data_IF_596341315856
#
_entry.id   IF_596341315856
#
_cell.length_a   1.000
_cell.length_b   1.000
_cell.length_c   1.000
_cell.angle_alpha   90.00
_cell.angle_beta   90.00
_cell.angle_gamma   90.00
#
_symmetry.space_group_name_H-M   'P 1'
#
loop_
_entity.id
_entity.type
_entity.pdbx_description
1 polymer ?
#
# COMPACT_ATOMS: atom_id res chain seq x y z
N UNK A 1 0.15 68.93 34.27
CA UNK A 1 -0.74 70.00 33.66
C UNK A 1 -2.41 69.93 33.60
N UNK A 2 -2.89 69.38 34.87
CA UNK A 2 -3.73 69.97 34.70
C UNK A 2 -4.82 70.56 33.83
N UNK A 3 -6.42 70.24 33.86
CA UNK A 3 -7.67 70.84 34.57
C UNK A 3 -8.83 70.22 34.04
N UNK A 4 -9.38 69.07 34.59
CA UNK A 4 -10.77 69.01 35.58
C UNK A 4 -11.70 70.43 34.60
N UNK A 5 -13.11 69.64 35.22
CA UNK A 5 -14.18 70.35 35.64
C UNK A 5 -15.48 70.16 34.82
N UNK A 6 -16.44 68.79 35.41
CA UNK A 6 -17.35 69.16 36.09
C UNK A 6 -18.70 69.96 36.05
N UNK A 7 -20.21 69.34 36.40
CA UNK A 7 -21.10 70.00 36.91
C UNK A 7 -22.46 69.58 35.85
N UNK A 8 -23.55 69.06 35.66
CA UNK A 8 -23.77 68.68 36.69
C UNK A 8 -25.73 68.84 37.09
N UNK A 9 -26.29 68.11 36.95
CA UNK A 9 -27.57 68.15 37.78
C UNK A 9 -29.01 68.65 36.73
N UNK A 10 -30.20 67.92 36.48
CA UNK A 10 -31.17 67.97 38.03
C UNK A 10 -32.51 66.91 36.92
N UNK A 11 -32.75 65.87 37.81
CA UNK A 11 -34.37 65.39 37.98
C UNK A 11 -35.24 66.64 38.47
N UNK A 12 -36.64 66.88 37.95
CA UNK A 12 -37.55 65.73 39.23
C UNK A 12 -38.44 65.27 38.45
N UNK A 13 -38.99 63.94 38.55
CA UNK A 13 -40.04 63.62 39.77
C UNK A 13 -41.97 63.82 39.14
N UNK A 14 -42.51 62.75 39.25
CA UNK A 14 -44.02 62.65 39.17
C UNK A 14 -44.94 62.77 38.46
N UNK A 15 -45.74 61.40 38.11
CA UNK A 15 -46.88 61.47 38.78
C UNK A 15 -47.89 59.86 38.46
N UNK A 16 -48.17 59.18 39.07
CA UNK A 16 -49.16 57.86 39.52
C UNK A 16 -50.21 58.32 38.49
N UNK A 17 -50.62 56.93 37.74
CA UNK A 17 -52.07 57.18 37.35
C UNK A 17 -52.02 55.71 37.12
N UNK A 18 -53.37 54.58 37.85
CA UNK A 18 -53.65 53.30 37.68
C UNK A 18 -54.36 52.76 36.76
N UNK A 19 -54.23 51.92 35.86
CA UNK A 19 -55.77 51.34 35.07
C UNK A 19 -55.72 50.05 34.49
N UNK A 20 -55.86 49.29 35.09
CA UNK A 20 -55.77 47.67 35.35
C UNK A 20 -56.82 47.32 33.49
N UNK A 21 -56.61 46.29 32.81
CA UNK A 21 -57.18 45.63 31.81
C UNK A 21 -56.92 44.63 31.78
N UNK A 22 -56.85 43.18 31.86
CA UNK A 22 -56.97 41.72 30.72
C UNK A 22 -56.08 41.77 29.70
N UNK A 23 -55.21 40.65 30.04
CA UNK A 23 -55.13 39.80 29.41
C UNK A 23 -55.34 39.12 27.64
N UNK A 24 -54.10 38.39 27.59
CA UNK A 24 -54.26 37.33 26.51
C UNK A 24 -52.68 36.94 26.90
N UNK A 25 -52.77 36.27 27.45
CA UNK A 25 -51.19 35.38 27.01
C UNK A 25 -51.16 34.37 25.35
N UNK A 26 -50.11 35.02 25.03
CA UNK A 26 -50.15 34.68 23.70
C UNK A 26 -48.87 33.99 23.82
N UNK A 27 -48.72 32.73 24.15
CA UNK A 27 -47.85 31.85 24.23
C UNK A 27 -47.00 31.84 22.91
N UNK A 28 -45.86 32.55 22.67
CA UNK A 28 -44.95 32.28 21.67
C UNK A 28 -44.39 30.78 22.06
N UNK A 29 -44.43 29.58 20.92
CA UNK A 29 -43.62 28.71 20.98
C UNK A 29 -42.90 29.27 20.42
N UNK A 30 -41.39 29.43 20.79
CA UNK A 30 -39.71 28.76 20.37
C UNK A 30 -39.27 27.81 20.09
N UNK A 31 -39.97 27.46 18.54
CA UNK A 31 -39.53 26.23 17.89
C UNK A 31 -37.82 26.64 17.73
N UNK A 32 -37.46 26.18 18.27
CA UNK A 32 -36.20 25.74 18.61
C UNK A 32 -35.34 25.47 17.25
N UNK A 33 -35.37 25.58 15.84
CA UNK A 33 -35.15 25.04 14.91
C UNK A 33 -33.34 25.22 15.01
N UNK A 34 -33.50 23.61 15.09
CA UNK A 34 -31.75 23.16 15.28
C UNK A 34 -31.60 23.74 13.43
N UNK A 35 -30.51 24.68 13.48
CA UNK A 35 -29.66 24.74 12.71
C UNK A 35 -28.95 23.63 12.42
N UNK A 36 -29.03 23.10 10.93
CA UNK A 36 -28.16 21.91 10.76
C UNK A 36 -26.29 22.45 10.91
N UNK A 37 -25.56 21.27 11.88
CA UNK A 37 -24.61 22.01 12.21
C UNK A 37 -23.79 22.00 10.94
N UNK A 38 -23.12 23.47 10.21
CA UNK A 38 -22.60 22.69 9.26
C UNK A 38 -21.56 21.76 9.03
N UNK A 39 -21.98 20.65 8.79
CA UNK A 39 -20.53 20.11 8.30
C UNK A 39 -19.68 20.45 7.73
N UNK A 40 -18.22 20.47 8.67
CA UNK A 40 -17.34 20.91 7.68
C UNK A 40 -16.92 20.58 6.28
N UNK A 41 -16.80 21.49 5.31
CA UNK A 41 -16.76 20.78 4.48
C UNK A 41 -14.95 19.96 4.06
N UNK A 42 -15.48 18.84 4.22
CA UNK A 42 -14.53 17.83 4.35
C UNK A 42 -13.84 17.45 3.33
N UNK A 43 -12.54 17.87 2.85
CA UNK A 43 -11.87 17.65 1.32
C UNK A 43 -12.08 16.66 0.71
N UNK A 44 -12.85 16.39 -0.27
CA UNK A 44 -13.06 15.37 -1.37
C UNK A 44 -14.36 14.08 -0.61
N UNK A 45 -15.16 14.61 0.23
CA UNK A 45 -16.38 14.09 0.72
C UNK A 45 -17.70 15.14 0.38
N UNK A 46 -18.63 14.57 0.00
CA UNK A 46 -19.84 15.12 -0.09
C UNK A 46 -20.72 14.35 0.38
N UNK A 47 -21.94 14.85 0.68
CA UNK A 47 -23.16 13.86 1.37
C UNK A 47 -23.24 12.38 0.43
N UNK A 48 -23.02 12.28 -1.25
CA UNK A 48 -23.33 11.14 -1.73
C UNK A 48 -22.20 10.24 -2.62
N UNK A 49 -20.76 11.06 -2.22
CA UNK A 49 -19.50 10.73 -2.85
C UNK A 49 -18.07 11.02 -1.88
N UNK A 50 -17.06 10.02 -1.95
CA UNK A 50 -15.91 10.41 -1.44
C UNK A 50 -14.85 10.13 -2.18
N UNK A 51 -13.74 11.11 -2.51
CA UNK A 51 -13.37 10.60 -3.65
C UNK A 51 -11.60 10.37 -2.96
N UNK A 52 -11.14 9.55 -3.71
CA UNK A 52 -9.80 8.67 -3.00
C UNK A 52 -8.82 8.81 -4.51
N UNK A 53 -7.53 9.58 -3.99
CA UNK A 53 -6.58 9.60 -5.13
C UNK A 53 -5.53 8.40 -4.94
N UNK A 54 -5.01 8.14 -6.38
CA UNK A 54 -4.08 7.02 -6.25
C UNK A 54 -3.28 7.63 -7.46
N UNK A 55 -1.70 6.75 -7.65
CA UNK A 55 -0.67 7.17 -8.60
C UNK A 55 -0.47 5.84 -8.99
N UNK A 56 -0.28 5.37 -9.97
CA UNK A 56 0.24 3.82 -10.60
C UNK A 56 1.28 4.10 -11.87
N UNK A 57 1.95 3.43 -12.03
CA UNK A 57 2.72 3.12 -13.04
C UNK A 57 2.04 2.90 -14.44
N UNK A 58 0.98 3.56 -15.08
CA UNK A 58 0.55 2.94 -16.48
C UNK A 58 1.68 2.78 -17.70
N UNK A 59 2.54 3.33 -17.24
CA UNK A 59 3.53 3.88 -17.98
C UNK A 59 5.10 3.30 -17.58
N UNK A 60 6.54 3.42 -18.57
CA UNK A 60 7.42 3.28 -17.72
C UNK A 60 8.10 1.95 -17.11
N UNK A 61 9.36 1.84 -17.02
CA UNK A 61 9.94 0.39 -16.48
C UNK A 61 8.99 -0.42 -15.58
N UNK A 62 8.22 0.21 -14.83
CA UNK A 62 7.49 -0.28 -13.99
C UNK A 62 5.71 -0.91 -14.05
N UNK A 63 5.79 -0.75 -15.37
CA UNK A 63 4.36 -0.77 -16.14
C UNK A 63 3.75 -2.05 -15.84
N UNK A 64 4.19 -2.93 -15.50
CA UNK A 64 3.76 -3.81 -15.31
C UNK A 64 2.34 -4.15 -14.26
N UNK A 65 2.98 -3.35 -13.44
CA UNK A 65 2.29 -2.74 -12.24
C UNK A 65 0.48 -2.12 -12.44
N UNK A 66 0.57 -1.26 -13.68
CA UNK A 66 -0.16 -0.40 -14.15
C UNK A 66 -1.94 -1.37 -13.84
N UNK A 67 -2.00 -2.65 -13.95
CA UNK A 67 -3.01 -3.30 -13.50
C UNK A 67 -3.74 -3.01 -12.42
N UNK A 68 -2.64 -2.81 -11.53
CA UNK A 68 -3.27 -2.67 -9.97
C UNK A 68 -4.26 -1.81 -9.77
N UNK A 69 -4.14 -0.68 -10.11
CA UNK A 69 -5.09 0.57 -10.28
C UNK A 69 -6.17 0.38 -10.83
N UNK A 70 -6.07 -0.13 -12.22
CA UNK A 70 -6.97 -0.60 -12.93
C UNK A 70 -7.86 -1.62 -12.10
N UNK A 71 -7.92 -2.56 -11.66
CA UNK A 71 -8.09 -3.65 -11.01
C UNK A 71 -8.84 -3.09 -9.51
N UNK A 72 -8.39 -1.93 -8.94
CA UNK A 72 -8.88 -1.07 -7.92
C UNK A 72 -9.76 -0.01 -8.20
N UNK A 73 -10.08 0.36 -9.16
CA UNK A 73 -10.95 1.17 -10.01
C UNK A 73 -11.99 0.35 -10.75
N UNK A 74 -11.84 -0.75 -10.93
CA UNK A 74 -12.94 -2.05 -11.49
C UNK A 74 -13.53 -2.43 -10.01
N UNK A 75 -13.10 -2.09 -8.93
CA UNK A 75 -13.39 -2.89 -7.90
C UNK A 75 -14.24 -2.22 -7.08
N UNK A 76 -13.93 -0.64 -6.73
CA UNK A 76 -15.01 0.37 -7.02
C UNK A 76 -15.96 0.77 -7.81
N UNK A 77 -16.00 0.38 -9.29
CA UNK A 77 -17.06 0.18 -9.58
C UNK A 77 -18.07 -0.67 -9.31
N UNK A 78 -17.93 -1.95 -8.71
CA UNK A 78 -18.12 -2.77 -8.16
C UNK A 78 -19.02 -2.43 -7.31
N UNK A 79 -18.38 -1.87 -6.06
CA UNK A 79 -19.07 -1.59 -4.65
C UNK A 79 -20.21 -0.12 -5.25
N UNK A 80 -19.69 0.66 -6.20
CA UNK A 80 -20.65 1.16 -6.33
C UNK A 80 -22.45 0.57 -7.24
N UNK A 81 -22.06 0.07 -7.79
CA UNK A 81 -22.91 -0.72 -8.53
C UNK A 81 -23.44 -1.32 -7.07
N UNK A 82 -23.39 -1.80 -6.20
CA UNK A 82 -24.06 -2.57 -5.31
C UNK A 82 -24.55 -1.12 -3.73
N UNK A 83 -24.23 -0.10 -3.92
CA UNK A 83 -25.24 0.95 -3.43
C UNK A 83 -23.71 1.97 -3.10
N UNK A 84 -22.74 1.58 -2.94
CA UNK A 84 -21.59 2.46 -2.42
C UNK A 84 -21.29 1.83 -0.78
N UNK A 85 -20.74 2.56 -0.03
CA UNK A 85 -20.42 2.82 1.47
C UNK A 85 -21.31 3.57 2.35
N UNK A 86 -22.20 3.52 3.24
CA UNK A 86 -22.79 4.32 3.84
C UNK A 86 -23.95 5.25 3.12
N UNK A 87 -24.21 5.11 1.97
CA UNK A 87 -24.82 6.32 0.89
C UNK A 87 -24.04 6.52 -0.37
N UNK A 88 -22.55 6.77 0.33
CA UNK A 88 -21.69 7.68 -0.69
C UNK A 88 -20.86 6.70 -1.53
N UNK A 89 -20.70 7.20 -3.25
CA UNK A 89 -20.29 6.42 -3.90
C UNK A 89 -18.57 6.79 -3.71
N UNK A 90 -18.00 5.78 -4.37
CA UNK A 90 -16.54 6.18 -4.17
C UNK A 90 -15.79 6.65 -5.68
N UNK A 91 -15.24 7.69 -5.69
CA UNK A 91 -14.95 8.30 -7.08
C UNK A 91 -13.08 7.84 -7.02
N UNK A 92 -12.57 6.70 -7.67
CA UNK A 92 -11.40 7.01 -7.48
C UNK A 92 -10.83 7.43 -8.65
N UNK A 93 -9.55 8.37 -8.46
CA UNK A 93 -8.69 9.35 -9.63
C UNK A 93 -7.59 8.69 -9.11
N UNK A 94 -6.88 7.79 -10.39
CA UNK A 94 -5.52 7.60 -10.43
C UNK A 94 -4.99 8.16 -11.63
N UNK A 95 -3.62 8.37 -11.36
CA UNK A 95 -3.06 9.24 -12.37
C UNK A 95 -1.62 8.18 -12.79
N UNK A 96 -1.11 8.38 -14.24
CA UNK A 96 0.06 7.83 -14.15
C UNK A 96 1.35 8.51 -13.73
N UNK A 97 2.30 8.14 -12.90
CA UNK A 97 3.14 8.75 -12.98
C UNK A 97 4.86 8.03 -13.51
N UNK A 98 4.23 7.30 -13.87
CA UNK A 98 5.38 6.46 -14.78
C UNK A 98 6.14 6.17 -13.87
N UNK A 99 6.20 6.06 -12.81
CA UNK A 99 7.32 5.54 -11.71
C UNK A 99 8.31 6.21 -11.25
N UNK A 100 8.01 7.43 -11.47
CA UNK A 100 9.26 8.92 -11.33
C UNK A 100 8.39 9.51 -10.19
N UNK A 101 9.59 9.49 -9.52
CA UNK A 101 9.53 10.26 -8.24
C UNK A 101 8.98 11.82 -8.82
N UNK A 102 9.32 12.77 -9.43
CA UNK A 102 9.09 14.10 -9.93
C UNK A 102 7.82 14.12 -10.69
N UNK A 103 7.24 13.25 -10.93
CA UNK A 103 5.72 13.13 -11.89
C UNK A 103 4.80 12.62 -10.45
N UNK A 104 5.63 11.59 -9.47
CA UNK A 104 4.23 11.46 -8.69
C UNK A 104 4.38 12.82 -8.14
N UNK A 105 5.26 13.33 -7.96
CA UNK A 105 4.90 14.76 -7.06
C UNK A 105 3.59 15.71 -7.52
N UNK A 106 4.07 15.58 -8.79
CA UNK A 106 2.76 16.46 -9.86
C UNK A 106 1.67 16.01 -9.41
N UNK A 107 1.37 14.78 -9.29
CA UNK A 107 0.07 13.97 -9.52
C UNK A 107 -0.52 13.71 -7.96
N UNK A 108 0.34 13.85 -7.00
CA UNK A 108 -0.58 13.87 -5.89
C UNK A 108 -0.17 15.22 -5.68
N UNK A 109 -0.04 16.57 -5.71
CA UNK A 109 -0.73 17.78 -5.53
C UNK A 109 -1.10 17.73 -6.49
N UNK A 110 -1.27 17.55 -7.47
CA UNK A 110 -2.86 17.76 -8.37
C UNK A 110 -4.09 17.04 -8.01
N UNK A 111 -4.24 15.62 -6.95
CA UNK A 111 -4.92 14.73 -6.48
C UNK A 111 -5.23 15.87 -5.08
N UNK A 112 -4.57 16.28 -4.44
CA UNK A 112 -4.34 17.00 -2.89
C UNK A 112 -5.08 18.35 -3.38
N UNK A 113 -4.55 19.29 -4.24
CA UNK A 113 -4.98 20.66 -4.48
C UNK A 113 -6.03 20.97 -5.15
N UNK A 114 -5.87 20.22 -6.47
CA UNK A 114 -6.92 20.36 -7.06
C UNK A 114 -8.28 19.57 -7.28
N UNK A 115 -7.78 18.77 -7.34
CA UNK A 115 -9.03 17.32 -7.27
C UNK A 115 -9.70 17.27 -5.71
N UNK A 116 -9.24 17.52 -5.01
CA UNK A 116 -9.19 17.74 -3.51
C UNK A 116 -9.86 16.55 -3.14
N UNK A 117 -8.69 15.40 -3.39
CA UNK A 117 -9.31 14.06 -2.41
C UNK A 117 -9.45 14.03 -1.14
N UNK A 118 -10.04 12.95 -0.50
CA UNK A 118 -10.16 12.82 0.85
C UNK A 118 -8.65 12.36 1.41
N UNK A 119 -8.26 11.14 0.76
CA UNK A 119 -7.25 10.48 0.84
C UNK A 119 -6.63 10.19 -0.47
N UNK A 120 -5.67 9.36 0.15
CA UNK A 120 -4.34 8.59 -1.07
C UNK A 120 -4.46 6.97 -0.86
N UNK A 121 -4.85 6.43 -1.48
CA UNK A 121 -5.09 4.23 -1.28
C UNK A 121 -4.25 4.13 -2.17
N UNK A 122 -3.34 3.31 -1.96
CA UNK A 122 -1.99 2.14 -2.93
C UNK A 122 -1.31 2.97 -3.85
N UNK A 123 -1.14 3.50 -3.44
CA UNK A 123 -0.20 4.67 -4.69
C UNK A 123 1.62 3.69 -4.42
N UNK A 124 2.04 3.36 -5.95
CA UNK A 124 3.02 2.70 -6.12
C UNK A 124 4.10 2.94 -5.78
N UNK A 125 4.83 2.17 -5.03
CA UNK A 125 6.04 2.06 -5.31
C UNK A 125 6.96 2.71 -4.16
N UNK A 126 8.08 2.24 -3.80
CA UNK A 126 8.86 2.84 -2.95
C UNK A 126 9.75 4.11 -3.25
N UNK A 127 10.18 4.64 -4.50
CA UNK A 127 10.74 5.42 -4.50
C UNK A 127 9.87 6.97 -4.34
N UNK A 128 8.88 6.48 -5.18
CA UNK A 128 7.50 7.06 -5.22
C UNK A 128 7.38 7.72 -4.30
N UNK A 129 6.70 6.98 -3.47
CA UNK A 129 5.95 7.02 -2.02
C UNK A 129 7.11 7.96 -1.08
N UNK A 130 8.27 7.94 -1.14
CA UNK A 130 9.47 8.48 -0.65
C UNK A 130 9.70 10.38 -1.22
N UNK A 131 9.15 9.97 -2.02
CA UNK A 131 9.20 11.66 -2.55
C UNK A 131 7.90 12.55 -2.14
N UNK A 132 6.80 11.71 -2.25
CA UNK A 132 5.82 12.19 -1.11
C UNK A 132 5.03 12.30 -0.04
N UNK A 133 6.08 11.38 1.10
CA UNK A 133 5.40 10.68 1.84
C UNK A 133 5.61 12.28 2.90
N UNK A 134 6.77 13.13 3.13
CA UNK A 134 6.85 14.55 3.81
C UNK A 134 5.45 15.11 3.85
N UNK A 135 5.18 15.54 2.59
CA UNK A 135 4.37 16.10 2.26
C UNK A 135 2.76 16.16 1.98
N UNK A 136 2.34 14.46 2.25
CA UNK A 136 1.19 14.20 2.35
C UNK A 136 1.11 14.23 3.84
N UNK A 137 2.34 14.41 4.78
CA UNK A 137 2.25 14.15 6.32
C UNK A 137 1.78 15.49 7.06
N UNK A 138 2.47 16.59 6.26
CA UNK A 138 2.25 17.70 6.41
C UNK A 138 1.21 18.41 6.26
N UNK A 139 0.27 17.64 5.02
CA UNK A 139 -0.71 18.17 4.99
C UNK A 139 -1.72 17.45 5.86
N UNK A 140 -1.54 16.88 6.28
CA UNK A 140 -2.10 15.57 6.94
C UNK A 140 -3.53 14.45 6.64
N UNK A 141 -2.77 14.41 4.74
CA UNK A 141 -3.73 13.42 3.85
C UNK A 141 -3.18 12.48 4.43
N UNK A 142 -4.30 10.87 4.76
CA UNK A 142 -3.67 9.55 4.69
C UNK A 142 -3.44 9.27 3.33
N UNK A 143 -2.38 8.49 3.52
CA UNK A 143 -1.77 7.47 2.27
C UNK A 143 -1.87 6.48 2.97
N UNK A 144 -3.15 5.25 2.30
CA UNK A 144 -3.34 4.28 2.96
C UNK A 144 -2.87 3.12 2.23
N UNK A 145 -2.05 1.95 2.81
CA UNK A 145 -1.42 0.77 2.07
C UNK A 145 -1.33 0.94 1.10
N UNK A 146 -0.10 1.78 1.25
CA UNK A 146 0.85 2.01 -0.14
C UNK A 146 1.84 0.66 -0.31
N UNK A 147 1.58 0.68 -1.97
CA UNK A 147 1.77 -0.24 -2.88
C UNK A 147 3.30 -0.04 -2.80
N UNK A 148 3.49 -1.16 -1.59
CA UNK A 148 5.68 -1.49 -1.30
C UNK A 148 5.59 -1.68 -0.18
N UNK A 149 6.24 -2.75 0.18
CA UNK A 149 6.77 -3.35 1.41
C UNK A 149 8.20 -2.72 2.07
N UNK A 150 8.61 -1.71 1.78
CA UNK A 150 9.70 -0.85 2.23
C UNK A 150 9.46 -0.60 3.59
N UNK A 151 10.43 -1.39 4.46
CA UNK A 151 10.43 -1.38 5.92
C UNK A 151 9.89 -0.23 6.71
N UNK A 152 10.50 0.97 6.16
CA UNK A 152 10.70 2.43 6.59
C UNK A 152 8.80 2.91 6.90
N UNK A 153 7.58 1.96 6.06
CA UNK A 153 6.03 2.40 5.79
C UNK A 153 5.28 1.75 7.86
N UNK A 154 6.60 1.29 8.48
CA UNK A 154 6.28 0.97 9.77
C UNK A 154 6.25 2.24 10.64
N UNK A 155 6.66 3.28 10.18
CA UNK A 155 7.20 4.49 11.33
C UNK A 155 5.90 5.73 11.25
N UNK A 156 4.85 4.84 12.33
CA UNK A 156 4.13 5.64 12.35
C UNK A 156 3.79 7.11 13.90
N UNK A 157 5.67 6.97 14.50
CA UNK A 157 5.90 8.28 15.17
C UNK A 157 6.25 8.94 14.02
N UNK A 158 6.97 9.13 13.05
CA UNK A 158 7.08 10.14 12.41
C UNK A 158 6.64 10.27 10.90
N UNK A 159 5.50 9.64 10.73
CA UNK A 159 5.13 9.70 9.45
C UNK A 159 3.29 8.58 9.37
N UNK A 160 2.52 10.15 10.76
CA UNK A 160 1.34 9.44 11.27
C UNK A 160 0.02 9.26 10.05
N UNK A 161 0.30 9.65 8.94
CA UNK A 161 -0.13 10.08 8.22
C UNK A 161 -0.31 8.86 7.05
N UNK A 162 0.62 8.04 7.43
CA UNK A 162 1.43 7.47 6.03
C UNK A 162 1.59 5.58 6.56
N UNK A 163 0.79 4.63 5.73
CA UNK A 163 0.63 3.69 6.20
C UNK A 163 0.57 2.49 5.01
N UNK A 164 1.73 1.21 5.18
CA UNK A 164 2.36 0.02 4.42
C UNK A 164 1.05 -0.79 4.51
N UNK A 165 1.26 -1.57 3.13
CA UNK A 165 0.48 -2.70 3.04
C UNK A 165 0.89 -4.27 3.30
N UNK A 166 1.88 -4.17 2.52
CA UNK A 166 3.03 -5.61 2.31
C UNK A 166 3.85 -5.89 3.33
N UNK A 167 3.93 -7.08 3.66
CA UNK A 167 5.13 -7.40 4.23
C UNK A 167 6.89 -6.68 4.23
N UNK A 168 7.18 -6.44 5.18
CA UNK A 168 8.55 -5.33 5.03
C UNK A 168 9.49 -6.27 4.20
N UNK A 169 10.21 -5.90 3.42
CA UNK A 169 11.17 -6.59 2.14
C UNK A 169 12.19 -6.80 3.15
N UNK A 170 12.94 -5.98 4.38
CA UNK A 170 13.89 -5.85 5.54
C UNK A 170 13.78 -7.97 5.62
N UNK A 171 12.10 -7.49 6.20
CA UNK A 171 12.16 -9.24 7.01
C UNK A 171 12.05 -10.36 6.01
N UNK A 172 11.39 -10.25 4.42
CA UNK A 172 11.56 -11.33 3.97
C UNK A 172 13.43 -11.55 3.53
N UNK A 173 14.21 -10.31 3.42
CA UNK A 173 15.51 -10.94 3.56
C UNK A 173 16.11 -11.43 4.30
N UNK A 174 15.51 -11.19 5.30
CA UNK A 174 15.63 -11.78 6.75
C UNK A 174 15.10 -13.45 6.75
N UNK A 175 14.51 -13.97 6.20
CA UNK A 175 13.69 -14.87 6.32
C UNK A 175 14.95 -15.87 5.31
N UNK A 176 15.03 -14.80 3.71
CA UNK A 176 15.64 -16.42 2.74
C UNK A 176 16.96 -16.19 3.58
N UNK A 177 17.53 -15.23 4.16
CA UNK A 177 19.22 -15.43 4.88
C UNK A 177 19.01 -16.48 5.90
N UNK A 178 17.57 -16.69 6.45
CA UNK A 178 18.08 -17.73 7.66
C UNK A 178 17.67 -19.04 7.06
N UNK A 179 16.79 -18.74 5.89
CA UNK A 179 16.81 -20.34 5.22
C UNK A 179 18.24 -20.85 4.37
N UNK A 180 18.76 -19.81 3.65
CA UNK A 180 19.92 -20.15 3.24
C UNK A 180 21.14 -21.02 4.32
N UNK A 181 21.74 -20.33 5.08
CA UNK A 181 22.43 -20.59 6.23
C UNK A 181 21.71 -22.11 6.77
N UNK A 182 20.41 -22.48 6.90
CA UNK A 182 20.20 -23.83 7.34
C UNK A 182 20.40 -24.70 6.36
N UNK A 183 20.57 -24.17 4.74
CA UNK A 183 20.61 -25.20 3.57
C UNK A 183 22.27 -25.44 3.18
N UNK A 184 22.74 -24.22 4.06
CA UNK A 184 24.26 -24.15 3.07
C UNK A 184 24.72 -23.43 4.24
N UNK A 185 25.43 -23.42 5.35
CA UNK A 185 26.55 -22.90 6.51
C UNK A 185 27.20 -21.95 5.61
N UNK A 186 27.74 -22.20 4.57
CA UNK A 186 29.15 -21.67 4.10
C UNK A 186 28.59 -21.06 2.77
N UNK A 187 27.47 -20.70 2.50
CA UNK A 187 27.21 -20.22 1.30
C UNK A 187 27.75 -18.69 0.95
N UNK A 188 27.72 -18.55 -0.21
CA UNK A 188 28.45 -16.93 -0.80
C UNK A 188 27.35 -16.41 -1.84
N UNK A 189 26.89 -15.57 -1.21
CA UNK A 189 25.70 -14.33 -1.32
C UNK A 189 26.58 -13.45 -2.74
N UNK A 190 25.88 -13.55 -3.92
CA UNK A 190 25.74 -12.08 -4.52
C UNK A 190 24.07 -11.82 -4.21
N UNK A 191 24.35 -10.03 -4.35
CA UNK A 191 22.53 -9.24 -4.64
C UNK A 191 22.67 -8.81 -5.77
N UNK A 192 21.55 -8.32 -6.15
CA UNK A 192 21.29 -7.58 -7.17
C UNK A 192 20.09 -6.99 -6.60
N UNK A 193 19.99 -5.36 -6.71
CA UNK A 193 19.16 -4.84 -6.13
C UNK A 193 18.48 -3.53 -6.83
N UNK A 194 17.23 -2.68 -6.84
CA UNK A 194 17.28 -1.58 -7.23
C UNK A 194 17.74 -0.45 -6.23
N UNK A 195 18.38 0.54 -6.73
CA UNK A 195 19.09 1.60 -6.12
C UNK A 195 18.17 2.90 -5.38
N UNK A 196 17.36 2.13 -4.59
CA UNK A 196 16.53 3.04 -3.48
C UNK A 196 16.16 2.16 -2.67
N UNK A 197 15.54 2.98 -1.66
CA UNK A 197 15.39 2.49 -0.32
C UNK A 197 14.75 1.09 -0.98
N UNK A 198 13.70 0.53 -2.00
CA UNK A 198 13.17 -0.61 -2.00
C UNK A 198 14.14 -2.02 -1.97
N UNK A 199 15.13 -1.67 -2.73
CA UNK A 199 16.14 -2.61 -3.06
C UNK A 199 17.21 -2.92 -1.94
N UNK A 200 17.25 -1.45 -0.86
CA UNK A 200 18.62 -1.45 0.36
C UNK A 200 17.71 -2.59 1.24
N UNK A 201 16.57 -2.06 1.61
CA UNK A 201 15.90 -3.23 2.25
C UNK A 201 16.61 -4.59 2.53
N UNK A 202 17.04 -5.19 1.15
CA UNK A 202 17.39 -6.75 1.28
C UNK A 202 18.98 -6.92 1.70
N UNK A 203 19.58 -5.58 1.33
CA UNK A 203 21.17 -5.87 1.87
C UNK A 203 21.46 -5.80 3.28
N UNK A 204 19.79 -4.74 3.84
CA UNK A 204 19.92 -4.53 5.48
C UNK A 204 19.22 -5.83 6.19
N UNK A 205 18.24 -6.53 5.68
CA UNK A 205 17.49 -7.81 6.02
C UNK A 205 18.92 -8.66 6.40
N UNK A 206 19.50 -8.80 5.26
CA UNK A 206 20.63 -9.71 5.17
C UNK A 206 21.60 -9.51 6.26
N UNK A 207 22.34 -8.06 6.37
CA UNK A 207 23.27 -7.71 7.46
C UNK A 207 22.70 -8.30 8.81
N UNK A 208 21.23 -7.92 9.19
CA UNK A 208 20.66 -7.83 10.33
C UNK A 208 20.79 -9.67 10.92
N UNK A 209 20.88 -10.23 10.02
CA UNK A 209 20.78 -11.89 10.21
C UNK A 209 22.42 -12.47 10.10
N UNK A 210 22.96 -11.92 9.37
CA UNK A 210 24.72 -12.19 9.06
C UNK A 210 25.78 -11.18 10.58
N UNK A 211 25.46 -10.42 10.56
CA UNK A 211 25.63 -9.69 11.96
C UNK A 211 27.33 -9.22 11.26
N UNK A 212 28.27 -9.06 11.85
CA UNK A 212 29.73 -9.33 11.51
C UNK A 212 30.44 -10.33 10.09
N UNK A 213 29.60 -10.98 9.90
CA UNK A 213 30.00 -12.02 9.06
C UNK A 213 29.37 -11.77 7.92
N UNK A 214 28.46 -10.42 7.30
CA UNK A 214 28.20 -10.23 6.77
C UNK A 214 29.28 -9.98 4.77
N UNK A 215 30.47 -9.53 5.25
CA UNK A 215 31.32 -9.20 4.36
C UNK A 215 32.23 -10.62 4.13
N UNK A 216 31.72 -11.76 5.00
CA UNK A 216 32.58 -12.76 4.66
C UNK A 216 31.56 -13.87 3.57
N UNK A 217 30.47 -13.50 3.54
CA UNK A 217 29.50 -14.36 3.24
C UNK A 217 28.77 -13.68 1.74
N UNK A 218 28.60 -12.11 1.73
CA UNK A 218 27.93 -11.68 0.50
C UNK A 218 29.77 -10.96 0.43
N UNK A 219 29.47 -11.66 -0.87
CA UNK A 219 30.76 -11.65 -1.57
C UNK A 219 30.75 -11.02 -3.02
N UNK A 220 29.23 -10.57 -3.25
CA UNK A 220 29.34 -9.05 -4.39
C UNK A 220 27.76 -8.72 -3.92
N UNK A 221 27.76 -7.75 -4.57
CA UNK A 221 26.44 -6.72 -4.26
C UNK A 221 26.69 -5.77 -5.74
N UNK A 222 25.26 -5.43 -6.54
CA UNK A 222 25.32 -4.93 -7.54
C UNK A 222 23.75 -4.47 -7.79
N UNK A 223 23.81 -2.90 -7.96
CA UNK A 223 22.89 -2.18 -8.33
C UNK A 223 22.13 -1.67 -9.55
N UNK A 224 21.04 -1.58 -9.68
CA UNK A 224 20.52 -1.01 -11.02
C UNK A 224 19.64 0.26 -11.05
N UNK A 225 19.71 1.04 -11.66
CA UNK A 225 19.00 2.13 -11.90
C UNK A 225 17.29 1.93 -12.62
N UNK A 226 16.65 2.02 -12.54
CA UNK A 226 15.12 2.08 -12.96
C UNK A 226 14.82 2.75 -14.33
N UNK A 227 15.83 2.91 -14.62
CA UNK A 227 15.85 4.27 -15.70
C UNK A 227 16.67 2.81 -17.19
N UNK A 228 17.70 2.06 -16.24
CA UNK A 228 18.63 0.99 -16.72
C UNK A 228 17.94 0.46 -18.21
N UNK A 229 18.50 0.09 -19.24
CA UNK A 229 18.09 -0.37 -20.57
C UNK A 229 17.88 -2.11 -20.30
N UNK A 230 19.04 -2.96 -19.45
CA UNK A 230 19.76 -4.09 -19.48
C UNK A 230 20.46 -4.36 -17.92
N UNK A 231 20.55 -5.27 -17.28
CA UNK A 231 21.13 -5.40 -16.20
C UNK A 231 22.42 -6.68 -16.49
N UNK A 232 22.63 -6.79 -17.95
CA UNK A 232 23.36 -7.64 -17.97
C UNK A 232 24.77 -7.48 -17.24
N UNK A 233 25.43 -6.33 -17.58
CA UNK A 233 26.88 -5.79 -16.76
C UNK A 233 26.79 -6.64 -15.42
N UNK A 234 25.74 -5.98 -14.52
CA UNK A 234 25.77 -6.82 -13.35
C UNK A 234 25.73 -8.03 -12.67
N UNK A 235 24.29 -8.66 -13.73
CA UNK A 235 24.73 -10.12 -13.52
C UNK A 235 25.87 -10.77 -14.25
N UNK A 236 26.79 -10.82 -15.28
CA UNK A 236 27.81 -11.10 -15.50
C UNK A 236 28.85 -10.60 -14.17
N UNK A 237 28.98 -9.75 -13.77
CA UNK A 237 29.69 -9.36 -12.09
C UNK A 237 29.40 -10.13 -11.05
N UNK A 238 28.14 -10.94 -10.94
CA UNK A 238 27.68 -11.32 -9.61
C UNK A 238 27.85 -13.12 -10.52
N UNK A 239 27.97 -13.39 -10.81
CA UNK A 239 28.77 -14.44 -11.58
C UNK A 239 29.67 -14.87 -11.46
N UNK A 240 30.10 -13.45 -12.02
CA UNK A 240 31.99 -13.77 -11.74
C UNK A 240 32.47 -13.91 -10.39
N UNK A 241 31.81 -13.48 -9.51
CA UNK A 241 31.85 -12.84 -8.02
C UNK A 241 32.07 -14.75 -7.52
N UNK A 242 31.96 -15.87 -8.41
CA UNK A 242 31.82 -17.19 -7.62
C UNK A 242 31.00 -17.27 -6.42
N UNK A 243 29.51 -16.80 -6.21
CA UNK A 243 28.80 -16.74 -5.50
C UNK A 243 27.89 -18.23 -5.60
N UNK A 244 27.32 -18.96 -4.82
CA UNK A 244 26.44 -20.11 -5.04
C UNK A 244 24.86 -19.49 -5.08
N UNK A 245 24.81 -18.41 -4.20
CA UNK A 245 23.42 -18.16 -4.18
C UNK A 245 23.27 -16.71 -4.44
N UNK A 246 22.09 -16.69 -5.28
CA UNK A 246 21.32 -14.92 -5.59
C UNK A 246 20.55 -14.77 -5.15
N UNK A 247 20.44 -13.33 -4.82
CA UNK A 247 19.55 -12.89 -4.18
C UNK A 247 18.89 -11.41 -5.41
N UNK A 248 17.50 -11.63 -5.63
CA UNK A 248 17.70 -10.72 -6.36
C UNK A 248 15.92 -9.36 -6.00
N UNK A 249 16.56 -8.52 -6.04
CA UNK A 249 15.60 -7.40 -5.00
C UNK A 249 15.10 -6.38 -6.59
N UNK A 250 14.39 -6.69 -7.36
CA UNK A 250 14.24 -6.28 -8.64
C UNK A 250 12.59 -6.53 -9.16
N UNK A 251 12.03 -5.03 -9.72
CA UNK A 251 10.96 -4.96 -10.42
C UNK A 251 10.54 -5.61 -11.85
N UNK A 252 9.37 -6.20 -11.95
CA UNK A 252 8.99 -7.11 -12.89
C UNK A 252 9.99 -7.11 -14.24
N UNK A 253 10.43 -6.11 -14.40
CA UNK A 253 11.28 -5.83 -16.26
C UNK A 253 12.39 -6.61 -15.55
N UNK A 254 13.10 -5.97 -14.68
CA UNK A 254 14.45 -6.50 -14.49
C UNK A 254 14.55 -7.97 -13.62
N UNK A 255 13.65 -7.88 -12.96
CA UNK A 255 13.55 -9.69 -12.31
C UNK A 255 13.12 -10.57 -13.78
N UNK A 256 12.83 -10.11 -15.02
CA UNK A 256 12.08 -11.10 -15.81
C UNK A 256 14.15 -11.28 -16.43
N UNK A 257 14.28 -10.08 -16.76
CA UNK A 257 15.51 -10.07 -17.14
C UNK A 257 16.95 -11.44 -16.21
N UNK A 258 16.54 -10.95 -15.05
CA UNK A 258 17.74 -11.69 -14.24
C UNK A 258 17.51 -13.23 -14.46
N UNK A 259 16.49 -13.46 -14.14
CA UNK A 259 15.69 -15.34 -14.68
C UNK A 259 16.37 -15.19 -15.46
N UNK A 260 16.35 -14.63 -17.30
CA UNK A 260 16.88 -15.37 -18.33
C UNK A 260 18.42 -15.19 -18.29
N UNK A 261 18.69 -14.01 -17.63
CA UNK A 261 20.54 -14.05 -17.49
C UNK A 261 21.13 -15.16 -16.91
N UNK A 262 20.61 -15.19 -15.83
CA UNK A 262 21.10 -16.71 -14.91
C UNK A 262 21.19 -18.17 -16.00
N UNK A 263 20.18 -18.19 -16.55
CA UNK A 263 19.92 -19.16 -17.39
C UNK A 263 20.79 -18.96 -18.82
N UNK A 264 21.23 -17.69 -19.03
CA UNK A 264 21.91 -17.53 -20.74
C UNK A 264 23.11 -17.98 -20.11
N UNK A 265 23.56 -17.67 -18.89
CA UNK A 265 25.26 -17.75 -18.49
C UNK A 265 25.06 -19.06 -17.60
N UNK A 266 24.09 -19.91 -17.74
CA UNK A 266 24.70 -21.58 -17.09
C UNK A 266 25.07 -21.42 -16.13
N UNK A 267 24.52 -20.56 -15.30
CA UNK A 267 24.74 -20.05 -13.65
C UNK A 267 23.72 -20.87 -12.94
N UNK A 268 23.65 -21.80 -12.12
CA UNK A 268 23.19 -22.37 -11.14
C UNK A 268 22.85 -22.00 -9.57
N UNK A 269 22.77 -21.02 -9.18
CA UNK A 269 22.73 -20.57 -7.86
C UNK A 269 21.55 -21.36 -7.20
N UNK A 270 21.57 -21.07 -5.78
CA UNK A 270 20.27 -21.04 -5.11
C UNK A 270 20.11 -19.57 -5.51
N UNK A 271 18.32 -20.14 -5.84
CA UNK A 271 18.26 -18.13 -6.27
C UNK A 271 17.27 -17.88 -5.08
N UNK A 272 16.57 -16.74 -4.82
CA UNK A 272 15.99 -15.93 -3.82
C UNK A 272 15.39 -14.53 -4.96
N UNK A 273 13.96 -14.71 -5.24
CA UNK A 273 13.70 -13.36 -6.08
C UNK A 273 12.60 -12.48 -4.63
N UNK A 274 12.79 -11.42 -4.69
CA UNK A 274 11.54 -10.80 -4.14
C UNK A 274 10.40 -10.90 -4.42
N UNK A 275 9.21 -10.93 -3.59
CA UNK A 275 8.21 -12.02 -3.74
C UNK A 275 6.74 -10.33 -4.42
N UNK A 276 7.20 -9.19 -4.52
CA UNK A 276 6.64 -8.24 -5.55
C UNK A 276 6.83 -8.08 -7.23
N UNK A 277 7.46 -9.47 -7.48
CA UNK A 277 8.05 -9.77 -9.10
C UNK A 277 7.99 -11.54 -9.15
N UNK A 278 6.92 -11.95 -8.66
CA UNK A 278 6.76 -13.44 -8.51
C UNK A 278 5.55 -13.87 -9.79
N UNK A 279 4.81 -12.73 -9.90
CA UNK A 279 3.27 -13.26 -11.09
C UNK A 279 4.03 -13.57 -12.16
N UNK A 280 2.83 -14.85 -12.10
CA UNK A 280 3.27 -15.94 -13.47
C UNK A 280 2.98 -14.91 -14.53
N UNK A 281 2.32 -14.37 -15.41
CA UNK A 281 1.85 -13.49 -16.36
C UNK A 281 2.95 -12.51 -16.74
N UNK A 282 3.24 -11.55 -15.70
CA UNK A 282 4.23 -10.62 -16.07
C UNK A 282 5.54 -10.39 -15.71
N UNK A 283 5.93 -12.07 -15.29
CA UNK A 283 7.51 -12.44 -15.07
C UNK A 283 7.89 -13.48 -15.22
N UNK A 284 7.15 -14.54 -14.57
CA UNK A 284 7.64 -15.91 -15.43
C UNK A 284 7.32 -16.17 -16.18
N UNK A 285 6.30 -16.35 -17.20
CA UNK A 285 6.30 -16.72 -18.95
C UNK A 285 7.24 -15.34 -19.58
N UNK A 286 7.61 -14.12 -19.08
CA UNK A 286 7.99 -13.27 -20.16
C UNK A 286 9.55 -13.64 -19.85
N UNK A 287 10.29 -14.52 -19.05
CA UNK A 287 11.42 -14.68 -18.51
C UNK A 287 11.92 -16.03 -18.83
N UNK A 288 11.04 -16.72 -20.08
CA UNK A 288 10.92 -18.17 -19.80
C UNK A 288 10.53 -18.87 -18.72
N UNK A 289 9.36 -19.50 -18.15
CA UNK A 289 9.10 -20.36 -17.38
C UNK A 289 9.54 -21.22 -16.67
N UNK A 290 10.20 -22.30 -17.64
CA UNK A 290 11.86 -22.75 -17.46
C UNK A 290 12.64 -22.64 -17.09
N UNK A 291 13.40 -21.21 -17.24
CA UNK A 291 14.43 -20.61 -16.65
C UNK A 291 14.58 -20.52 -15.22
N UNK A 292 13.29 -20.20 -14.51
CA UNK A 292 13.13 -19.79 -13.01
C UNK A 292 13.12 -21.17 -12.51
N UNK A 293 13.07 -22.53 -13.20
CA UNK A 293 12.74 -23.76 -12.10
C UNK A 293 13.60 -23.41 -10.85
N UNK A 294 12.91 -23.82 -9.61
CA UNK A 294 13.50 -23.86 -8.55
C UNK A 294 14.23 -22.42 -7.73
N UNK A 295 13.51 -21.39 -8.25
CA UNK A 295 13.37 -20.17 -7.62
C UNK A 295 12.91 -19.92 -6.45
N UNK A 296 12.98 -19.77 -5.18
CA UNK A 296 12.98 -19.02 -3.97
C UNK A 296 12.36 -18.09 -4.22
N UNK A 297 11.07 -18.06 -3.52
CA UNK A 297 10.30 -16.88 -3.08
C UNK A 297 9.41 -16.59 -1.60
N UNK A 298 8.97 -15.61 -0.90
CA UNK A 298 7.75 -15.87 -0.11
C UNK A 298 6.73 -15.38 -0.72
N UNK A 299 5.44 -16.06 -0.08
CA UNK A 299 4.49 -16.05 -0.57
C UNK A 299 3.47 -15.25 0.26
N UNK A 300 2.40 -14.27 0.67
CA UNK A 300 1.42 -13.85 1.74
C UNK A 300 0.29 -14.66 0.87
N UNK A 301 -0.43 -13.81 0.13
CA UNK A 301 -1.25 -14.39 -0.64
C UNK A 301 -1.92 -15.39 -1.77
N UNK A 302 -2.79 -15.92 -2.49
CA UNK A 302 -3.20 -16.68 -3.12
C UNK A 302 -2.35 -16.68 -4.26
N UNK A 303 -1.84 -17.35 -4.84
CA UNK A 303 -1.40 -17.20 -6.54
C UNK A 303 -2.23 -17.85 -6.97
N UNK A 304 -3.53 -17.20 -7.82
CA UNK A 304 -3.93 -17.46 -9.08
C UNK A 304 -3.68 -18.80 -10.15
N UNK A 305 -2.39 -19.39 -10.22
CA UNK A 305 -2.26 -20.42 -11.41
C UNK A 305 -1.85 -21.76 -10.00
N UNK A 306 -2.05 -21.60 -8.94
CA UNK A 306 -1.99 -22.93 -7.82
C UNK A 306 -2.65 -23.33 -7.46
N UNK A 307 -2.84 -24.75 -7.89
CA UNK A 307 -4.29 -25.49 -7.88
C UNK A 307 -4.70 -25.69 -6.91
N UNK A 308 -4.27 -25.18 -5.69
CA UNK A 308 -4.36 -26.01 -4.26
C UNK A 308 -5.89 -24.60 -3.97
N UNK A 309 -5.84 -23.70 -4.64
CA UNK A 309 -6.67 -22.53 -4.93
C UNK A 309 -8.03 -22.59 -5.51
N UNK A 310 -8.01 -23.75 -6.25
CA UNK A 310 -8.94 -23.72 -7.66
C UNK A 310 -10.51 -23.51 -7.57
N UNK A 311 -10.34 -24.12 -6.12
CA UNK A 311 -12.36 -24.13 -5.58
C UNK A 311 -12.38 -23.52 -3.85
N UNK A 312 -11.06 -22.73 -3.76
CA UNK A 312 -10.99 -21.61 -2.39
C UNK A 312 -12.54 -20.71 -2.58
N UNK A 313 -12.88 -20.16 -1.86
CA UNK A 313 -13.65 -19.60 -1.97
C UNK A 313 -13.72 -17.88 -2.31
N UNK A 314 -12.86 -17.58 -1.71
CA UNK A 314 -12.02 -16.13 -1.96
C UNK A 314 -11.17 -15.66 -3.46
N UNK A 315 -10.70 -17.02 -3.44
CA UNK A 315 -10.04 -17.04 -5.24
C UNK A 315 -11.32 -17.19 -6.45
N UNK A 316 -12.77 -17.72 -5.93
CA UNK A 316 -13.49 -18.16 -6.67
C UNK A 316 -14.67 -16.21 -6.73
N UNK A 317 -14.31 -15.93 -5.62
CA UNK A 317 -14.71 -14.20 -5.75
C UNK A 317 -14.29 -13.37 -6.43
N UNK A 318 -13.22 -13.73 -6.47
CA UNK A 318 -11.88 -12.87 -7.44
C UNK A 318 -12.17 -12.92 -8.82
N UNK A 319 -12.34 -14.60 -8.97
CA UNK A 319 -12.31 -14.92 -10.79
C UNK A 319 -13.59 -14.10 -11.30
N UNK A 320 -14.52 -14.46 -10.30
CA UNK A 320 -16.03 -13.86 -10.66
C UNK A 320 -15.94 -12.36 -10.78
N UNK A 321 -15.36 -11.79 -9.91
CA UNK A 321 -15.03 -10.42 -10.38
C UNK A 321 -14.24 -9.85 -11.28
N UNK A 322 -13.42 -10.32 -11.66
CA UNK A 322 -12.83 -10.53 -13.16
C UNK A 322 -13.07 -11.06 -14.19
N UNK A 323 -14.31 -12.15 -14.69
CA UNK A 323 -15.13 -12.20 -15.08
C UNK A 323 -16.25 -11.01 -15.37
N UNK A 324 -16.75 -10.43 -14.48
CA UNK A 324 -17.72 -9.40 -14.67
C UNK A 324 -16.79 -7.99 -14.57
N UNK A 325 -15.57 -7.38 -14.57
CA UNK A 325 -15.43 -6.32 -14.71
C UNK A 325 -13.96 -5.79 -15.43
N UNK A 326 -13.02 -7.04 -15.40
CA UNK A 326 -12.04 -7.44 -16.23
C UNK A 326 -11.94 -8.27 -17.08
N UNK A 327 -12.52 -8.41 -17.92
CA UNK A 327 -13.01 -10.00 -18.51
C UNK A 327 -11.69 -9.90 -19.79
N UNK A 328 -10.92 -8.60 -19.81
CA UNK A 328 -9.73 -9.14 -20.79
C UNK A 328 -8.15 -9.18 -20.21
N UNK A 329 -8.53 -9.26 -19.03
CA UNK A 329 -6.76 -9.00 -18.15
C UNK A 329 -6.56 -10.62 -18.11
N UNK A 330 -5.38 -10.84 -18.14
CA UNK A 330 -4.66 -12.00 -18.10
C UNK A 330 -5.23 -12.67 -16.00
N UNK A 331 -5.43 -13.87 -16.34
CA UNK A 331 -5.78 -14.16 -14.88
C UNK A 331 -4.85 -15.04 -14.44
N UNK A 332 -3.70 -15.10 -14.62
CA UNK A 332 -2.25 -15.68 -14.25
C UNK A 332 -1.72 -14.23 -13.86
N UNK A 333 -1.50 -13.11 -13.64
CA UNK A 333 -1.05 -12.20 -13.26
C UNK A 333 -1.47 -12.19 -11.91
N UNK A 334 -0.74 -12.19 -10.73
CA UNK A 334 -0.71 -12.12 -9.72
C UNK A 334 -1.44 -10.57 -9.16
N UNK A 335 -1.25 -9.34 -9.55
CA UNK A 335 -1.11 -8.34 -9.30
C UNK A 335 -2.72 -7.67 -9.50
N UNK A 336 -3.59 -8.61 -10.21
CA UNK A 336 -4.87 -8.14 -9.66
C UNK A 336 -5.91 -8.91 -8.75
N UNK A 337 -4.93 -9.88 -8.29
CA UNK A 337 -5.19 -10.57 -6.72
C UNK A 337 -4.87 -9.53 -5.69
N UNK A 338 -3.76 -8.96 -5.75
CA UNK A 338 -3.07 -8.31 -4.65
C UNK A 338 -4.24 -6.64 -4.64
N UNK A 339 -4.54 -6.27 -5.70
CA UNK A 339 -4.89 -5.24 -5.82
C UNK A 339 -6.56 -5.63 -5.42
N UNK A 340 -7.11 -6.43 -5.49
CA UNK A 340 -8.78 -7.19 -4.83
C UNK A 340 -8.36 -7.32 -3.43
N UNK A 341 -7.65 -8.06 -2.96
CA UNK A 341 -7.06 -8.21 -1.82
C UNK A 341 -7.09 -6.52 -0.78
N UNK A 342 -6.45 -5.87 -1.11
CA UNK A 342 -6.14 -4.76 -0.56
C UNK A 342 -7.40 -3.54 -0.48
N UNK A 343 -8.17 -3.48 -1.52
CA UNK A 343 -9.51 -2.88 -2.15
C UNK A 343 -10.55 -3.31 -0.99
N UNK A 344 -10.48 -4.47 -0.99
CA UNK A 344 -11.39 -5.14 0.30
C UNK A 344 -10.83 -5.10 1.89
N UNK A 345 -9.73 -4.78 1.97
CA UNK A 345 -8.96 -4.14 3.42
C UNK A 345 -9.57 -2.68 3.41
N UNK A 346 -9.73 -1.87 2.34
CA UNK A 346 -10.27 -0.66 2.65
C UNK A 346 -11.44 -0.95 2.44
N UNK A 347 -12.44 -1.34 2.06
CA UNK A 347 -13.54 -1.06 2.14
C UNK A 347 -14.01 -1.46 3.31
N UNK A 348 -12.96 -2.15 4.22
CA UNK A 348 -13.66 -2.48 5.19
C UNK A 348 -13.35 -1.55 6.71
N UNK A 349 -12.42 -0.47 5.90
CA UNK A 349 -11.80 0.45 6.91
C UNK A 349 -13.03 1.77 6.67
N UNK A 350 -13.58 1.81 5.56
CA UNK A 350 -14.93 2.86 5.16
C UNK A 350 -16.33 2.17 6.16
N UNK A 351 -16.13 0.99 6.15
CA UNK A 351 -17.14 0.81 7.12
C UNK A 351 -17.07 0.83 8.45
N UNK A 352 -16.48 0.66 8.73
CA UNK A 352 -15.79 1.32 10.12
C UNK A 352 -15.66 2.42 10.12
N UNK A 353 -15.87 3.35 9.38
CA UNK A 353 -16.00 4.76 9.44
C UNK A 353 -17.22 5.26 9.91
N UNK A 354 -18.60 4.30 9.63
CA UNK A 354 -19.73 5.08 9.88
C UNK A 354 -20.04 6.23 9.81
N UNK A 355 -20.08 6.53 8.55
CA UNK A 355 -20.10 7.87 7.95
C UNK A 355 -19.58 8.98 8.32
N UNK A 356 -18.71 8.79 9.33
CA UNK A 356 -17.79 10.08 9.67
C UNK A 356 -16.22 9.54 8.79
N UNK A 357 -16.19 10.09 7.36
CA UNK A 357 -15.27 9.60 6.26
C UNK A 357 -14.03 11.07 6.52
N UNK A 358 -14.01 11.89 7.31
CA UNK A 358 -13.07 12.04 7.80
C UNK A 358 -11.47 12.33 8.38
N UNK A 359 -10.13 12.91 7.37
CA UNK A 359 -9.45 12.11 7.37
C UNK A 359 -8.80 11.37 8.67
N UNK A 360 -8.77 11.94 10.00
CA UNK A 360 -8.66 11.82 11.37
C UNK A 360 -9.11 10.47 11.47
N UNK A 361 -10.45 10.18 11.26
CA UNK A 361 -11.39 9.10 12.10
C UNK A 361 -10.61 7.73 10.51
N UNK A 362 -10.64 7.80 9.09
CA UNK A 362 -10.27 7.68 8.28
C UNK A 362 -9.26 7.03 8.59
N UNK A 363 -7.89 7.01 9.04
CA UNK A 363 -6.74 6.99 9.45
C UNK A 363 -6.50 5.91 11.18
N UNK A 364 -7.81 6.58 11.75
CA UNK A 364 -7.77 6.22 13.02
C UNK A 364 -8.39 4.41 12.88
N UNK A 365 -9.18 4.80 11.77
CA UNK A 365 -9.92 3.43 11.60
C UNK A 365 -8.90 1.55 10.81
N UNK A 366 -7.94 2.30 9.56
CA UNK A 366 -6.73 1.66 9.16
C UNK A 366 -6.21 1.54 10.62
N UNK A 367 -5.62 2.12 11.42
CA UNK A 367 -4.78 2.18 12.44
C UNK A 367 -5.67 0.70 13.79
N UNK A 368 -7.02 0.40 13.17
CA UNK A 368 -7.40 -0.59 13.96
C UNK A 368 -8.30 -1.49 13.66
N UNK A 369 -7.82 -2.45 12.72
CA UNK A 369 -7.75 -3.50 12.14
C UNK A 369 -7.26 -4.61 12.61
N UNK A 370 -8.51 -5.66 12.71
CA UNK A 370 -8.02 -6.79 13.27
C UNK A 370 -9.01 -7.81 12.66
N UNK A 371 -7.73 -9.06 12.28
CA UNK A 371 -8.40 -10.06 11.14
C UNK A 371 -9.23 -9.22 9.87
N UNK A 372 -8.68 -8.17 9.43
CA UNK A 372 -9.36 -7.65 8.53
C UNK A 372 -9.62 -8.35 7.30
N UNK A 373 -10.97 -8.28 6.24
CA UNK A 373 -11.10 -8.90 5.54
C UNK A 373 -10.00 -8.78 3.77
N UNK A 374 -9.31 -10.19 3.98
CA UNK A 374 -8.75 -9.82 2.82
C UNK A 374 -8.62 -11.36 2.36
N UNK A 375 -9.73 -11.87 1.11
CA UNK A 375 -10.20 -13.34 1.25
C UNK A 375 -8.79 -13.87 0.23
N UNK A 376 -8.13 -13.21 -0.29
CA UNK A 376 -6.89 -13.74 -1.27
C UNK A 376 -5.51 -13.99 -0.63
N UNK A 377 -5.46 -13.48 1.16
CA UNK A 377 -4.54 -14.57 1.51
C UNK A 377 -4.08 -15.61 1.81
N UNK A 378 -3.27 -16.12 1.98
CA UNK A 378 -2.67 -17.43 2.48
C UNK A 378 -3.55 -17.70 3.82
N UNK A 379 -3.63 -19.45 3.85
CA UNK A 379 -4.93 -19.46 4.96
C UNK A 379 -3.43 -19.43 6.39
N UNK A 380 -3.83 -18.53 7.34
CA UNK A 380 -3.75 -18.08 8.53
C UNK A 380 -2.68 -17.19 8.58
N UNK A 381 -2.46 -16.56 7.41
CA UNK A 381 -1.84 -15.11 7.47
C UNK A 381 -3.60 -13.97 7.58
N UNK A 382 -3.02 -12.50 8.19
CA UNK A 382 -4.14 -11.65 8.76
C UNK A 382 -3.65 -10.78 8.51
N UNK A 383 -4.80 -9.72 8.21
CA UNK A 383 -4.28 -8.27 8.33
C UNK A 383 -4.79 -7.59 9.78
N UNK A 384 -4.00 -7.25 10.48
CA UNK A 384 -4.22 -6.18 11.73
C UNK A 384 -2.75 -4.86 11.66
N UNK A 385 -3.84 -3.99 12.56
CA UNK A 385 -3.23 -2.79 12.84
C UNK A 385 -3.11 -2.60 14.20
N UNK A 386 -3.23 -1.24 14.82
CA UNK A 386 -2.62 -0.76 15.76
C UNK A 386 -2.51 0.20 15.76
N UNK A 387 -2.59 1.83 16.84
CA UNK A 387 -1.91 2.82 16.73
C UNK A 387 -0.10 3.02 16.74
N UNK A 388 0.19 1.68 17.13
CA UNK A 388 1.60 1.30 17.55
C UNK A 388 2.60 0.45 16.21
N UNK A 389 0.99 -0.36 14.84
CA UNK A 389 1.59 -0.95 14.32
C UNK A 389 0.97 -0.60 12.54
N UNK A 390 2.46 -0.44 11.87
CA UNK A 390 1.80 0.25 10.66
C UNK A 390 1.91 -0.80 9.79
N UNK A 391 2.46 -1.98 9.82
CA UNK A 391 2.90 -2.95 8.76
C UNK A 391 1.39 -4.19 9.12
N UNK A 392 0.45 -4.22 8.42
CA UNK A 392 -1.14 -4.35 8.48
C UNK A 392 -0.51 -6.09 8.30
N UNK A 393 0.45 -6.54 7.55
CA UNK A 393 0.79 -7.77 6.96
C UNK A 393 2.00 -8.33 7.66
N UNK A 394 2.17 -9.30 8.19
CA UNK A 394 3.53 -9.67 8.90
C UNK A 394 3.91 -10.91 9.21
N UNK A 395 3.19 -11.50 8.11
CA UNK A 395 3.71 -13.44 8.00
C UNK A 395 3.41 -13.72 6.97
N UNK A 396 4.36 -14.22 6.32
CA UNK A 396 5.12 -15.28 4.95
C UNK A 396 5.20 -16.78 4.44
N UNK A 397 4.80 -16.91 4.25
CA UNK A 397 5.30 -18.47 3.59
C UNK A 397 6.49 -18.65 2.37
N UNK A 398 7.57 -19.21 2.80
CA UNK A 398 8.49 -19.65 1.22
C UNK A 398 7.85 -20.88 0.64
N UNK A 399 7.97 -20.29 -0.52
CA UNK A 399 7.44 -20.51 -2.07
C UNK A 399 8.75 -20.92 -3.26
N UNK A 400 8.00 -22.10 -4.05
CA UNK A 400 9.61 -22.57 -5.01
C UNK A 400 8.59 -22.39 -6.24
N UNK A 401 8.91 -22.15 -7.53
CA UNK A 401 8.76 -22.15 -8.48
C UNK A 401 9.09 -23.31 -9.08
N UNK A 402 8.14 -24.05 -9.66
CA UNK A 402 8.03 -25.40 -10.35
C UNK A 402 8.01 -25.66 -12.27
N UNK A 403 8.16 -24.29 -12.66
CA UNK A 403 7.77 -24.57 -13.75
C UNK A 403 6.45 -24.44 -14.42
N UNK A 404 5.61 -23.81 -13.62
CA UNK A 404 4.30 -23.75 -13.92
C UNK A 404 3.50 -22.90 -12.63
N UNK A 405 3.74 -22.92 -11.48
CA UNK A 405 3.02 -22.91 -10.25
C UNK A 405 4.17 -22.66 -9.27
N UNK A 406 3.89 -21.74 -8.20
CA UNK A 406 4.85 -21.69 -7.43
C UNK A 406 4.24 -22.57 -6.19
N UNK A 407 5.13 -23.22 -5.62
CA UNK A 407 4.79 -24.96 -4.50
C UNK A 407 5.24 -24.06 -3.17
N UNK A 408 4.19 -23.93 -2.31
CA UNK A 408 4.35 -23.56 -0.96
C UNK A 408 5.15 -24.70 -0.52
N UNK A 409 5.61 -24.62 0.90
CA UNK A 409 6.85 -25.31 1.56
C UNK A 409 6.86 -24.60 2.86
N UNK A 410 7.43 -25.26 3.92
CA UNK A 410 7.89 -25.26 5.32
C UNK A 410 6.46 -24.38 5.87
N UNK A 411 6.43 -23.66 7.09
CA UNK A 411 5.18 -23.29 7.96
C UNK A 411 5.58 -21.69 7.54
N UNK A 412 4.37 -21.11 8.29
CA UNK A 412 4.08 -19.71 8.05
C UNK A 412 5.19 -19.39 9.12
N UNK A 413 5.75 -18.23 8.32
CA UNK A 413 7.19 -17.20 8.98
C UNK A 413 6.49 -16.13 9.38
N UNK A 414 6.00 -15.67 10.77
CA UNK A 414 5.90 -14.29 11.21
C UNK A 414 7.32 -13.64 11.21
N UNK A 415 7.20 -12.22 11.07
CA UNK A 415 8.37 -11.16 11.03
C UNK A 415 8.75 -11.03 12.53
N UNK A 416 10.03 -10.92 12.77
CA UNK A 416 10.13 -10.49 14.12
C UNK A 416 9.84 -8.91 14.31
N UNK A 417 8.85 -8.90 15.62
CA UNK A 417 8.26 -7.57 16.01
C UNK A 417 9.14 -7.11 16.54
#
# INVERSE_FOLDING_TARGET
MRISITRGINCPRNRKWMGAAFGTLLATALAGGTLPAWAADLPGVTATEIKIGNTDAYSGPASAYGVIAKTESAFFKMINDQGGVDGHKINFLSYDDGYSPPKTVEQVRRLIEQDQVDFLFNTLGTPTNTAIERYTNLKKVPNLFISTGADKWGDYKHFPWTMGYQPSYRTEAQIYTKYMLAQNPKAKLAILYQNDDFGKDYPAGVKDVLGAKYASVVVKEASYETTDATIDSQMTSLQASGADTLLVAATPKFAAQAIKKVHDLGWHPTFFLTNVSISVGSVMAPAGAENGVGIITTGYMKDPTDPAFKDDPGMNQWRAFMKKYMPDTDLTDANPVFAYGVSSVLLQVLKQCNGDFSRANVMKQAANLHNAPDPVLLPGITVNTSPTNFHPIQAMQLQKWTGKTWERFGSIIEGAK
#
